data_IF_249827161300
#
_entry.id   IF_249827161300
#
_cell.length_a   1.000
_cell.length_b   1.000
_cell.length_c   1.000
_cell.angle_alpha   90.00
_cell.angle_beta   90.00
_cell.angle_gamma   90.00
#
_symmetry.space_group_name_H-M   'P 1'
#
loop_
_entity.id
_entity.type
_entity.pdbx_description
1 polymer ?
#
# COMPACT_ATOMS: atom_id res chain seq x y z
N UNK A 1 4.44 21.33 -7.54
CA UNK A 1 3.97 21.34 -9.02
C UNK A 1 4.57 20.13 -9.73
N UNK A 2 4.21 19.14 -10.35
CA UNK A 2 4.89 18.46 -11.03
C UNK A 2 4.97 18.82 -12.90
N UNK A 3 6.58 19.90 -12.65
CA UNK A 3 6.89 20.43 -13.78
C UNK A 3 7.58 19.62 -14.67
N UNK A 4 7.98 18.29 -14.25
CA UNK A 4 8.91 17.35 -14.93
C UNK A 4 8.04 15.97 -15.65
N UNK A 5 8.13 15.12 -16.44
CA UNK A 5 7.70 14.17 -17.06
C UNK A 5 7.72 13.31 -15.83
N UNK A 6 8.70 12.97 -14.95
CA UNK A 6 9.11 12.13 -14.06
C UNK A 6 8.67 12.22 -12.66
N UNK A 7 8.09 13.96 -12.74
CA UNK A 7 7.46 14.09 -11.82
C UNK A 7 5.76 13.66 -11.89
N UNK A 8 5.08 13.65 -12.79
CA UNK A 8 3.75 12.81 -13.26
C UNK A 8 3.59 11.44 -12.84
N UNK A 9 5.32 10.95 -13.56
CA UNK A 9 5.21 9.25 -13.64
C UNK A 9 5.10 8.86 -12.11
N UNK A 10 5.55 9.76 -11.07
CA UNK A 10 5.65 9.80 -9.38
C UNK A 10 4.45 9.98 -8.92
N UNK A 11 3.53 10.83 -9.56
CA UNK A 11 2.12 11.21 -8.96
C UNK A 11 1.64 10.29 -9.16
N UNK A 12 1.68 9.99 -10.25
CA UNK A 12 0.55 8.73 -10.96
C UNK A 12 0.88 7.62 -10.14
N UNK A 13 2.02 6.88 -10.10
CA UNK A 13 2.79 5.40 -9.07
C UNK A 13 1.70 5.91 -7.74
N UNK A 14 2.46 7.14 -6.92
CA UNK A 14 1.77 7.30 -5.69
C UNK A 14 -0.13 6.70 -5.66
N UNK A 15 -0.71 7.66 -6.45
CA UNK A 15 -1.86 7.67 -6.68
C UNK A 15 -2.76 6.31 -6.81
N UNK A 16 -2.07 5.27 -7.64
CA UNK A 16 -2.30 3.86 -7.71
C UNK A 16 -2.03 2.81 -6.93
N UNK A 17 -0.59 3.53 -6.15
CA UNK A 17 -0.56 2.44 -4.99
C UNK A 17 -1.48 3.33 -3.56
N UNK A 18 -1.81 4.18 -3.58
CA UNK A 18 -2.34 4.55 -2.45
C UNK A 18 -4.46 3.97 -2.82
N UNK A 19 -4.76 3.77 -4.37
CA UNK A 19 -6.01 3.28 -4.28
C UNK A 19 -5.70 1.74 -4.07
N UNK A 20 -4.14 1.35 -4.86
CA UNK A 20 -4.54 -0.50 -4.54
C UNK A 20 -4.31 -0.46 -2.57
N UNK A 21 -3.77 0.35 -1.93
CA UNK A 21 -3.20 0.10 -0.38
C UNK A 21 -4.82 0.67 0.26
N UNK A 22 -5.80 1.30 -0.64
CA UNK A 22 -7.54 1.70 0.04
C UNK A 22 -8.04 0.28 -0.37
N UNK A 23 -8.22 -0.07 -1.48
CA UNK A 23 -9.10 -1.27 -1.38
C UNK A 23 -8.41 -2.35 -1.29
N UNK A 24 -7.37 -2.61 -0.84
CA UNK A 24 -6.73 -4.05 -0.30
C UNK A 24 -7.08 -3.75 1.32
N UNK A 25 -7.29 -2.69 2.29
CA UNK A 25 -7.20 -2.15 3.75
C UNK A 25 -8.61 -2.70 3.57
N UNK A 26 -10.06 -1.98 2.63
CA UNK A 26 -10.89 -1.99 2.95
C UNK A 26 -11.57 -3.33 3.06
N UNK A 27 -11.01 -4.49 1.83
CA UNK A 27 -11.41 -5.32 1.94
C UNK A 27 -11.22 -6.32 3.07
N UNK A 28 -9.84 -6.28 3.10
CA UNK A 28 -9.60 -6.93 4.63
C UNK A 28 -10.43 -6.35 5.86
N UNK A 29 -10.54 -5.49 6.20
CA UNK A 29 -11.94 -4.65 7.36
C UNK A 29 -12.68 -5.37 6.90
N UNK A 30 -13.46 -5.64 6.11
CA UNK A 30 -14.63 -6.21 5.46
C UNK A 30 -14.96 -7.67 5.57
N UNK A 31 -13.40 -8.54 5.85
CA UNK A 31 -12.98 -9.68 5.99
C UNK A 31 -13.27 -9.77 7.35
N UNK A 32 -12.58 -8.94 7.86
CA UNK A 32 -12.27 -9.10 9.28
C UNK A 32 -13.28 -9.17 10.25
N UNK A 33 -14.57 -8.18 9.71
CA UNK A 33 -15.72 -8.22 10.49
C UNK A 33 -16.91 -9.33 9.64
N UNK A 34 -16.30 -10.38 9.69
CA UNK A 34 -16.95 -11.48 8.40
C UNK A 34 -17.98 -11.12 7.15
N UNK A 35 -17.76 -10.11 7.46
CA UNK A 35 -19.22 -9.63 5.79
C UNK A 35 -17.96 -10.06 4.23
N UNK A 36 -17.06 -10.23 4.30
CA UNK A 36 -16.80 -10.52 2.75
C UNK A 36 -15.69 -11.98 3.04
N UNK A 37 -16.16 -12.92 2.38
CA UNK A 37 -15.19 -14.04 1.77
C UNK A 37 -13.38 -13.77 0.82
N UNK A 38 -12.62 -13.92 1.75
CA UNK A 38 -11.55 -13.35 1.30
C UNK A 38 -10.38 -14.72 0.39
N UNK A 39 -10.72 -13.88 -0.87
CA UNK A 39 -10.08 -14.73 -1.94
C UNK A 39 -8.62 -15.04 -1.78
N UNK A 40 -8.37 -16.13 -2.06
CA UNK A 40 -6.23 -16.29 -1.98
C UNK A 40 -5.64 -15.09 -2.35
N UNK A 41 -6.15 -14.74 -3.67
CA UNK A 41 -5.07 -13.63 -4.10
C UNK A 41 -5.33 -11.98 -3.42
N UNK A 42 -6.09 -11.76 -2.93
CA UNK A 42 -6.63 -10.75 -1.79
C UNK A 42 -5.76 -11.06 -0.07
N UNK A 43 -5.59 -12.19 -0.19
CA UNK A 43 -4.60 -12.80 0.87
C UNK A 43 -2.95 -12.65 0.62
N UNK A 44 -2.40 -12.71 -0.43
CA UNK A 44 -1.13 -12.62 -0.97
C UNK A 44 -1.06 -11.28 -1.23
N UNK A 45 -2.09 -10.19 -1.51
CA UNK A 45 -2.05 -8.48 -1.91
C UNK A 45 -2.01 -7.88 -0.22
N UNK A 46 -2.76 -8.69 0.86
CA UNK A 46 -2.30 -8.28 2.02
C UNK A 46 -1.34 -8.58 2.73
N UNK A 47 -0.66 -9.88 2.49
CA UNK A 47 0.71 -10.16 3.08
C UNK A 47 1.70 -9.47 2.22
N UNK A 48 1.86 -9.18 1.15
CA UNK A 48 2.84 -8.21 0.21
C UNK A 48 2.73 -7.03 0.79
N UNK A 49 1.21 -5.86 0.98
CA UNK A 49 0.88 -4.70 1.97
C UNK A 49 2.10 -4.78 3.16
N UNK A 50 1.49 -5.80 3.80
CA UNK A 50 2.09 -5.99 5.44
C UNK A 50 3.06 -5.99 5.48
N UNK A 51 4.19 -6.75 4.52
CA UNK A 51 5.44 -6.93 4.37
C UNK A 51 6.15 -5.55 3.84
N UNK A 52 5.74 -4.91 3.07
CA UNK A 52 6.13 -3.39 2.23
C UNK A 52 5.85 -2.39 3.81
N UNK A 53 4.60 -2.48 4.14
CA UNK A 53 4.41 -1.24 5.28
C UNK A 53 5.87 -1.66 6.52
N UNK A 54 6.19 -3.00 6.67
CA UNK A 54 6.63 -3.21 7.88
C UNK A 54 8.38 -2.32 7.39
N UNK A 55 8.89 -3.00 6.34
CA UNK A 55 10.05 -2.52 5.75
C UNK A 55 9.75 -1.20 5.61
N UNK A 56 9.02 -0.19 5.09
CA UNK A 56 8.94 0.85 4.99
C UNK A 56 9.28 2.21 6.61
N UNK A 57 8.80 1.09 7.42
CA UNK A 57 8.58 1.51 8.90
C UNK A 57 9.87 1.26 9.52
N UNK A 58 10.80 0.20 9.00
CA UNK A 58 11.68 -0.25 9.35
C UNK A 58 12.91 0.78 8.77
N UNK A 59 12.56 1.15 7.74
CA UNK A 59 13.90 2.21 6.54
C UNK A 59 13.48 3.42 7.37
N UNK A 60 12.21 3.87 7.84
CA UNK A 60 11.81 5.13 8.47
C UNK A 60 13.18 6.09 9.20
N UNK A 61 13.25 5.39 10.78
CA UNK A 61 14.19 5.62 11.43
C UNK A 61 15.87 5.30 10.92
N UNK A 62 15.95 4.96 9.94
CA UNK A 62 16.84 4.68 9.30
C UNK A 62 18.11 5.70 8.32
N UNK A 63 16.63 6.17 7.90
CA UNK A 63 16.71 7.24 6.91
C UNK A 63 16.79 8.71 7.87
N UNK A 64 15.72 9.04 8.47
CA UNK A 64 15.86 10.15 9.50
C UNK A 64 16.66 10.10 10.25
N UNK A 65 17.05 9.19 10.88
CA UNK A 65 18.76 8.86 11.95
C UNK A 65 20.35 9.79 11.35
N UNK A 66 20.02 9.62 10.25
CA UNK A 66 21.11 10.34 9.70
C UNK A 66 20.88 12.16 8.87
#
# INVERSE_FOLDING_TARGET
>A
MPQTLTGWILFAAVMASAMGTAATTTKLGMALRGRAALDRRDIHAAYALGVLLALSTLLFPLVEGR
#
